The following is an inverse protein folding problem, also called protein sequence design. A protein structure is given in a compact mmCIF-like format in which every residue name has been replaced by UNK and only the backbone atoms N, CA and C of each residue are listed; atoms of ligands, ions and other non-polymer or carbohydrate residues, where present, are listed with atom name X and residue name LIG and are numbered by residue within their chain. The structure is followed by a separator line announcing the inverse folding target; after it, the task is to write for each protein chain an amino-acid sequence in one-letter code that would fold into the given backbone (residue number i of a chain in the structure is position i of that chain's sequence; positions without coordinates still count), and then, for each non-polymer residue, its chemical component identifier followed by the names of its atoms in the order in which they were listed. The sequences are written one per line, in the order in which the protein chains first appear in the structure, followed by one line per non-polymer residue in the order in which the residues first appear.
data_IF_651772657873
#
_entry.id   IF_651772657873
#
_cell.length_a   1.000
_cell.length_b   1.000
_cell.length_c   1.000
_cell.angle_alpha   90.00
_cell.angle_beta   90.00
_cell.angle_gamma   90.00
#
_symmetry.space_group_name_H-M   'P 1'
#
loop_
_entity.id
_entity.type
_entity.pdbx_description
1 polymer ?
#
# COMPACT_ATOMS: atom_id res chain seq x y z
N UNK A 1 -12.04 -3.44 -3.98
CA UNK A 1 -11.18 -4.50 -3.25
C UNK A 1 -10.25 -3.64 -2.40
N UNK A 2 -9.64 -2.53 -3.22
CA UNK A 2 -8.18 -1.90 -2.63
C UNK A 2 -8.61 -0.74 -1.70
N UNK A 3 -9.74 0.15 -1.70
CA UNK A 3 -9.60 0.31 -0.21
C UNK A 3 -9.97 -0.21 0.91
N UNK A 4 -11.03 -1.49 0.95
CA UNK A 4 -10.44 -2.35 1.79
C UNK A 4 -9.19 -2.86 2.61
N UNK A 5 -8.26 -2.93 1.30
CA UNK A 5 -6.92 -3.84 1.68
C UNK A 5 -6.32 -2.69 2.17
N UNK A 6 -6.74 -1.20 1.69
CA UNK A 6 -5.81 -0.37 2.62
C UNK A 6 -6.22 -0.26 3.79
N UNK A 7 -6.86 -0.33 4.14
CA UNK A 7 -7.72 -0.26 5.73
C UNK A 7 -6.86 -1.30 6.50
N UNK A 8 -7.28 -2.41 5.87
CA UNK A 8 -6.83 -3.56 6.55
C UNK A 8 -5.13 -3.32 6.77
N UNK A 9 -4.51 -3.06 5.71
CA UNK A 9 -2.75 -2.96 5.84
C UNK A 9 -2.78 -1.94 6.43
N UNK A 10 -3.51 -0.77 6.62
CA UNK A 10 -2.66 0.73 7.62
C UNK A 10 -2.62 -0.22 9.08
N UNK A 11 -3.91 -1.37 9.47
CA UNK A 11 -4.42 -1.88 10.71
C UNK A 11 -3.17 -3.05 10.99
N UNK A 12 -2.74 -3.97 10.09
CA UNK A 12 -1.86 -5.14 10.30
C UNK A 12 -0.85 -4.73 9.82
N UNK A 13 -0.38 -4.22 9.01
CA UNK A 13 0.59 -4.34 8.35
C UNK A 13 1.99 -3.50 8.51
N UNK A 14 1.17 -1.87 8.23
CA UNK A 14 2.16 -1.14 8.16
C UNK A 14 2.39 -0.31 9.26
N UNK A 15 2.23 -0.97 10.75
CA UNK A 15 3.27 -0.78 11.81
C UNK A 15 4.68 -1.40 11.87
N UNK A 16 4.98 -2.12 10.97
CA UNK A 16 5.78 -2.67 10.54
C UNK A 16 6.41 -2.47 9.04
N UNK A 17 5.94 -2.68 8.08
CA UNK A 17 6.67 -2.42 6.52
C UNK A 17 6.47 -1.04 6.14
N UNK A 18 5.89 0.01 7.10
CA UNK A 18 5.46 1.59 7.12
C UNK A 18 4.23 1.33 5.84
N UNK A 19 3.48 2.62 6.07
CA UNK A 19 2.52 3.19 5.31
C UNK A 19 2.72 3.11 3.19
N UNK A 20 4.02 3.08 3.02
CA UNK A 20 4.74 2.97 1.59
C UNK A 20 5.36 1.94 1.15
N UNK A 21 4.84 0.90 2.26
CA UNK A 21 5.32 -0.36 2.19
C UNK A 21 6.91 -0.69 1.63
N UNK A 22 8.12 0.42 2.10
CA UNK A 22 9.62 0.12 2.16
C UNK A 22 10.30 -0.35 3.28
N UNK A 23 9.15 -1.20 4.10
CA UNK A 23 10.32 -1.51 5.45
C UNK A 23 10.73 -0.71 6.51
N UNK A 24 10.15 0.60 6.70
CA UNK A 24 10.43 1.56 7.59
C UNK A 24 8.87 1.68 8.86
N UNK A 25 8.10 0.86 9.04
CA UNK A 25 7.32 1.04 9.89
C UNK A 25 7.71 1.39 11.49
N UNK A 26 7.24 1.93 12.41
CA UNK A 26 7.65 2.32 13.65
C UNK A 26 7.85 1.01 14.35
N UNK A 27 7.90 -0.42 13.63
CA UNK A 27 8.73 -1.71 14.86
C UNK A 27 9.53 -1.31 14.19
N UNK A 28 9.86 -1.23 12.89
CA UNK A 28 11.54 -1.31 12.40
C UNK A 28 12.42 -0.90 13.66
N UNK A 29 12.35 0.37 13.67
CA UNK A 29 13.21 0.84 14.62
C UNK A 29 14.04 0.44 16.25
N UNK A 30 12.64 -0.38 16.37
CA UNK A 30 13.02 -1.95 17.51
C UNK A 30 13.46 -3.20 17.47
N UNK A 31 13.46 -3.27 16.55
CA UNK A 31 13.95 -4.83 15.88
C UNK A 31 15.88 -4.99 15.33
N UNK A 32 16.27 -5.53 15.64
CA UNK A 32 17.59 -5.66 15.28
C UNK A 32 17.83 -6.31 13.58
N UNK A 33 16.75 -7.00 13.28
CA UNK A 33 16.12 -7.74 11.66
C UNK A 33 15.68 -6.18 10.93
N UNK A 34 16.05 -6.31 9.55
CA UNK A 34 15.29 -5.29 8.88
C UNK A 34 14.28 -5.61 8.47
N UNK A 35 13.42 -5.51 8.45
CA UNK A 35 11.93 -5.37 8.10
C UNK A 35 11.80 -5.77 6.07
N UNK A 36 11.25 -6.66 6.08
CA UNK A 36 11.10 -6.44 4.18
C UNK A 36 10.70 -4.98 3.80
N UNK A 37 11.34 -4.53 2.41
CA UNK A 37 10.75 -3.95 1.78
C UNK A 37 10.31 -4.13 0.19
N UNK A 38 8.98 -4.08 0.34
CA UNK A 38 7.52 -4.56 -0.59
C UNK A 38 8.28 -4.20 -2.01
N UNK A 39 9.16 -3.67 -1.97
CA UNK A 39 9.04 -2.73 -3.09
C UNK A 39 10.50 -3.34 -3.82
N UNK A 40 11.64 -4.37 -3.38
CA UNK A 40 12.22 -5.03 -3.43
C UNK A 40 11.98 -6.07 -4.92
N UNK A 41 13.05 -6.01 -5.71
CA UNK A 41 12.24 -6.68 -7.29
C UNK A 41 12.28 -8.41 -6.53
N UNK A 42 12.62 -9.05 -5.85
CA UNK A 42 12.03 -9.87 -5.25
C UNK A 42 11.06 -10.90 -4.92
N UNK A 43 9.98 -9.43 -4.56
CA UNK A 43 8.69 -9.21 -3.86
C UNK A 43 7.38 -8.73 -5.23
N UNK A 44 8.31 -8.77 -6.45
CA UNK A 44 7.61 -8.25 -7.81
C UNK A 44 6.63 -9.71 -8.40
N UNK A 45 5.25 -9.58 -9.14
CA UNK A 45 4.19 -9.82 -9.12
C UNK A 45 4.80 -11.33 -10.17
N UNK A 46 6.31 -10.98 -10.85
CA UNK A 46 6.75 -12.20 -11.66
C UNK A 46 7.54 -13.00 -10.52
N UNK A 47 7.96 -13.27 -9.53
CA UNK A 47 8.83 -13.82 -9.10
C UNK A 47 8.38 -14.06 -7.78
N UNK A 48 7.71 -13.36 -7.06
CA UNK A 48 7.12 -13.62 -5.89
C UNK A 48 4.99 -13.91 -6.34
N UNK A 49 4.34 -15.12 -6.14
CA UNK A 49 3.38 -15.03 -6.66
C UNK A 49 2.16 -14.55 -5.74
N UNK A 50 1.19 -14.01 -6.08
CA UNK A 50 0.08 -13.32 -5.18
C UNK A 50 -0.58 -14.25 -3.90
N UNK A 51 0.00 -16.00 -4.59
CA UNK A 51 -0.35 -16.70 -3.13
C UNK A 51 0.44 -17.01 -2.34
N UNK A 52 1.54 -16.71 -2.81
CA UNK A 52 2.56 -16.40 -1.67
C UNK A 52 2.44 -15.58 -0.75
N UNK A 53 2.35 -13.97 -0.81
CA UNK A 53 1.79 -13.28 -0.80
C UNK A 53 0.56 -13.31 0.17
N UNK A 54 -0.20 -13.72 0.38
CA UNK A 54 -1.41 -14.98 0.76
C UNK A 54 -0.84 -15.93 2.01
N UNK A 55 -0.11 -16.69 1.60
CA UNK A 55 0.41 -17.65 2.79
C UNK A 55 1.35 -16.80 3.77
N UNK A 56 1.93 -16.02 3.21
CA UNK A 56 2.80 -15.33 4.24
C UNK A 56 2.07 -14.77 5.02
N UNK A 57 0.78 -13.91 4.24
CA UNK A 57 -0.31 -13.23 5.41
C UNK A 57 -0.74 -14.31 6.47
N UNK A 58 -1.21 -15.02 5.90
CA UNK A 58 -2.08 -16.42 6.36
C UNK A 58 -1.14 -16.99 7.60
N UNK A 59 -0.22 -17.39 7.66
CA UNK A 59 0.84 -18.62 8.49
C UNK A 59 2.27 -17.45 8.73
N UNK A 60 2.32 -16.93 8.29
CA UNK A 60 4.16 -16.09 8.53
C UNK A 60 5.06 -16.64 7.68
N UNK A 61 6.53 -16.03 7.91
CA UNK A 61 7.06 -16.83 7.65
C UNK A 61 8.60 -15.68 8.08
N UNK A 62 9.29 -16.34 9.04
CA UNK A 62 10.77 -16.08 9.68
C UNK A 62 9.91 -15.27 11.35
N UNK A 63 10.47 -14.23 11.29
CA UNK A 63 10.32 -12.80 12.67
C UNK A 63 8.46 -12.78 11.64
N UNK A 64 8.14 -13.00 10.63
CA UNK A 64 6.85 -12.30 10.65
C UNK A 64 5.56 -13.33 11.24
N UNK A 65 5.02 -12.87 12.09
CA UNK A 65 3.67 -13.69 12.49
C UNK A 65 2.90 -13.96 11.88
N UNK A 66 1.78 -14.79 11.59
CA UNK A 66 1.13 -14.99 10.67
C UNK A 66 -0.59 -14.76 11.08
N UNK A 67 -1.33 -13.92 10.28
CA UNK A 67 -2.24 -13.42 10.83
C UNK A 67 -4.17 -14.21 10.40
N UNK A 68 -3.61 -14.90 10.24
CA UNK A 68 -4.49 -16.22 9.55
C UNK A 68 -6.02 -16.03 10.62
N UNK A 69 -5.76 -16.22 11.74
CA UNK A 69 -6.64 -15.71 12.93
C UNK A 69 -7.25 -14.88 13.02
N UNK A 70 -6.46 -13.59 12.58
CA UNK A 70 -6.92 -12.42 12.74
C UNK A 70 -7.69 -11.59 11.99
N UNK A 71 -7.58 -11.80 10.65
CA UNK A 71 -7.89 -11.16 9.52
C UNK A 71 -8.35 -12.42 8.56
N UNK A 72 -9.84 -11.73 7.95
CA UNK A 72 -10.49 -12.66 7.41
C UNK A 72 -10.23 -13.19 6.20
N UNK A 73 -10.44 -13.94 5.28
CA UNK A 73 -10.22 -14.18 4.30
C UNK A 73 -10.00 -13.43 3.08
N UNK A 74 -11.25 -12.77 3.14
CA UNK A 74 -11.36 -11.90 2.10
C UNK A 74 -10.48 -10.57 2.30
N UNK A 75 -10.17 -10.20 3.52
CA UNK A 75 -9.47 -9.57 3.89
C UNK A 75 -8.18 -9.17 3.00
N UNK A 76 -7.62 -10.38 3.84
CA UNK A 76 -6.23 -10.94 2.98
C UNK A 76 -5.98 -10.80 1.78
N UNK A 77 -7.06 -11.34 0.70
CA UNK A 77 -7.23 -11.04 -0.44
C UNK A 77 -6.79 -9.71 -1.08
N UNK A 78 -7.36 -8.71 0.11
CA UNK A 78 -7.68 -7.44 -0.50
C UNK A 78 -6.35 -6.79 0.21
N UNK A 79 -5.66 -7.37 1.07
CA UNK A 79 -4.35 -6.55 1.37
C UNK A 79 -3.49 -7.37 0.57
N UNK A 80 -3.41 -8.19 0.10
CA UNK A 80 -2.32 -8.64 -1.51
C UNK A 80 -2.93 -8.03 -2.85
N UNK A 81 -4.18 -7.34 -2.97
CA UNK A 81 -4.50 -6.95 -3.60
C UNK A 81 -3.56 -5.13 -3.91
N UNK A 82 -4.15 -4.63 -2.24
CA UNK A 82 -3.39 -3.29 -2.34
C UNK A 82 -1.97 -3.45 -2.10
N UNK A 83 -1.02 -4.48 -1.59
CA UNK A 83 0.33 -4.58 -1.59
C UNK A 83 0.73 -4.38 -3.67
N UNK A 84 -0.06 -4.87 -4.06
CA UNK A 84 0.17 -4.90 -5.38
C UNK A 84 -0.03 -3.61 -6.07
N UNK A 85 -1.09 -2.72 -5.84
CA UNK A 85 -1.27 -1.47 -6.03
C UNK A 85 0.15 -0.61 -5.60
N UNK A 86 0.37 -0.60 -4.30
CA UNK A 86 1.60 -0.14 -4.02
C UNK A 86 2.75 -0.15 -4.46
N UNK A 87 3.00 -1.71 -5.21
CA UNK A 87 4.64 -2.13 -5.81
C UNK A 87 4.53 -0.95 -7.13
N UNK A 88 2.69 -1.34 -7.94
CA UNK A 88 2.69 -0.45 -8.98
C UNK A 88 2.70 1.07 -9.46
N UNK A 89 2.81 1.64 -7.84
CA UNK A 89 2.39 3.16 -7.85
C UNK A 89 4.29 3.48 -7.74
N UNK A 90 4.94 2.46 -7.01
CA UNK A 90 6.34 3.17 -7.29
C UNK A 90 6.81 3.16 -8.32
N UNK A 91 6.63 2.47 -9.23
CA UNK A 91 7.16 1.99 -10.89
C UNK A 91 6.75 2.97 -11.64
N UNK A 92 5.55 3.86 -11.29
CA UNK A 92 4.99 4.45 -12.16
C UNK A 92 5.82 5.89 -11.98
N UNK A 93 6.10 6.16 -13.04
CA UNK A 93 6.56 7.99 -12.94
C UNK A 93 6.02 8.89 -12.57
N UNK A 94 6.34 9.52 -11.74
CA UNK A 94 5.55 10.82 -10.60
C UNK A 94 5.11 12.08 -11.89
N UNK A 95 5.50 11.27 -12.96
CA UNK A 95 4.38 12.77 -13.99
C UNK A 95 2.88 11.93 -14.24
N UNK A 96 2.49 11.33 -13.77
CA UNK A 96 1.14 10.46 -14.33
C UNK A 96 0.40 11.56 -12.91
N UNK A 97 0.37 12.45 -12.06
CA UNK A 97 -0.28 12.82 -11.29
C UNK A 97 -0.73 14.57 -11.57
N UNK A 98 -0.21 14.72 -12.67
CA UNK A 98 -0.60 16.14 -13.51
C UNK A 98 -1.55 16.33 -14.33
N UNK A 99 -2.67 15.24 -14.29
CA UNK A 99 -3.95 15.41 -15.28
C UNK A 99 -5.46 15.36 -15.05
N UNK A 100 -5.96 16.56 -15.16
CA UNK A 100 -7.51 16.46 -14.75
C UNK A 100 -8.16 17.11 -13.00
N UNK A 101 -7.47 18.08 -12.46
CA UNK A 101 -8.73 19.07 -11.86
C UNK A 101 -9.49 19.99 -13.06
N UNK A 102 -10.39 20.01 -13.95
CA UNK A 102 -10.77 20.69 -14.78
C UNK A 102 -10.78 22.23 -14.07
N UNK A 103 -10.81 23.16 -14.77
CA UNK A 103 -10.66 25.09 -14.37
C UNK A 103 -12.21 24.57 -14.05
N UNK A 104 -12.34 25.28 -12.83
CA UNK A 104 -13.80 25.87 -12.45
C UNK A 104 -13.82 27.43 -13.62
N UNK A 105 -14.53 27.09 -14.45
CA UNK A 105 -15.17 28.49 -15.32
C UNK A 105 -15.78 29.19 -14.13
N UNK A 106 -15.36 30.87 -13.58
CA UNK A 106 -16.25 31.51 -13.85
C UNK A 106 -15.15 32.65 -14.26
N UNK A 107 -15.63 33.59 -15.00
CA UNK A 107 -15.18 35.09 -15.05
C UNK A 107 -16.13 35.81 -15.75
N UNK A 108 -16.59 36.94 -14.70
CA UNK A 108 -17.02 38.26 -14.82
C UNK A 108 -18.50 38.29 -15.65
N UNK A 109 -19.34 38.99 -14.04
CA UNK A 109 -19.91 39.96 -14.82
C UNK A 109 -19.42 41.03 -14.20
N UNK A 110 -19.29 42.35 -14.42
CA UNK A 110 -18.73 43.63 -14.49
C UNK A 110 -19.85 44.54 -13.84
N UNK A 111 -19.04 44.65 -12.57
CA UNK A 111 -19.15 46.33 -12.78
C UNK A 111 -20.16 47.11 -12.64
N UNK A 112 -19.85 48.38 -12.02
CA UNK A 112 -18.80 49.40 -11.09
C UNK A 112 -19.43 50.58 -10.03
N UNK A 113 -18.24 50.80 -9.40
CA UNK A 113 -18.20 51.90 -8.27
C UNK A 113 -19.71 52.21 -7.98
N UNK A 114 -19.54 52.66 -6.74
CA UNK A 114 -19.72 53.76 -6.05
C UNK A 114 -19.54 53.52 -4.40
#
# INVERSE_FOLDING_TARGET
MLRRGQDRYAVFCAICHGAPGDGTGTVSNYMAAKIANLHEPRFASGEYPDGKLYHVITYGQGLMSGYGASIPVRDRWAIVAYVRALQDAKKAPASAATASVPAANEESAGGPSN
#
